data_IF_662862992712
#
_entry.id   IF_662862992712
#
_cell.length_a   1.000
_cell.length_b   1.000
_cell.length_c   1.000
_cell.angle_alpha   90.00
_cell.angle_beta   90.00
_cell.angle_gamma   90.00
#
_symmetry.space_group_name_H-M   'P 1'
#
loop_
_entity.id
_entity.type
_entity.pdbx_description
1 polymer ?
#
# COMPACT_ATOMS: atom_id res chain seq x y z
N UNK A 1 7.28 46.79 30.37
CA UNK A 1 7.46 46.25 29.48
C UNK A 1 6.26 45.23 28.89
N UNK A 2 5.58 45.55 27.98
CA UNK A 2 4.32 44.62 27.74
C UNK A 2 5.02 43.47 27.48
N UNK A 3 4.54 42.11 27.83
CA UNK A 3 4.67 40.79 26.94
C UNK A 3 3.68 40.80 26.03
N UNK A 4 4.26 40.56 24.74
CA UNK A 4 3.93 40.58 23.40
C UNK A 4 3.41 38.94 23.17
N UNK A 5 1.81 38.96 23.43
CA UNK A 5 1.18 38.21 23.53
C UNK A 5 0.92 37.26 22.37
N UNK A 6 1.27 37.80 21.28
CA UNK A 6 1.27 37.67 19.52
C UNK A 6 2.20 36.38 19.55
N UNK A 7 3.42 36.89 20.17
CA UNK A 7 4.44 36.10 19.90
C UNK A 7 4.26 34.37 20.62
N UNK A 8 4.06 34.61 21.71
CA UNK A 8 3.83 33.61 22.69
C UNK A 8 2.52 32.48 22.28
N UNK A 9 1.14 32.93 21.63
CA UNK A 9 0.46 31.96 21.03
C UNK A 9 1.09 31.78 19.86
N UNK A 10 2.14 31.84 18.47
CA UNK A 10 2.47 31.78 17.46
C UNK A 10 3.87 30.14 18.06
N UNK A 11 4.36 30.52 19.24
CA UNK A 11 5.09 29.60 19.72
C UNK A 11 4.35 28.22 20.00
N UNK A 12 3.20 28.43 21.19
CA UNK A 12 2.47 27.48 21.26
C UNK A 12 2.16 26.81 20.32
N UNK A 13 1.17 27.11 19.36
CA UNK A 13 0.63 26.93 18.23
C UNK A 13 1.68 25.95 17.04
N UNK A 14 3.12 26.49 17.30
CA UNK A 14 4.25 25.53 16.45
C UNK A 14 4.63 24.15 17.44
N UNK A 15 4.64 24.38 18.84
CA UNK A 15 4.96 23.04 19.67
C UNK A 15 3.66 22.54 19.27
N UNK A 16 2.84 23.11 19.35
CA UNK A 16 1.40 21.77 18.90
C UNK A 16 1.57 21.45 17.37
N UNK A 17 1.96 21.88 16.79
CA UNK A 17 2.10 20.91 15.18
C UNK A 17 2.82 20.15 14.97
N UNK A 18 3.95 20.81 15.95
CA UNK A 18 5.15 19.81 15.88
C UNK A 18 4.93 18.48 17.13
N UNK A 19 4.27 18.49 17.50
CA UNK A 19 3.65 17.40 19.12
C UNK A 19 2.66 16.40 17.91
N UNK A 20 1.75 17.03 16.89
CA UNK A 20 1.02 16.59 16.69
C UNK A 20 1.59 15.79 15.47
N UNK A 21 2.71 16.44 14.66
CA UNK A 21 3.37 15.53 13.39
C UNK A 21 4.01 14.36 14.03
N UNK A 22 5.03 14.71 15.41
CA UNK A 22 5.17 13.79 16.11
C UNK A 22 5.08 12.19 16.44
N UNK A 23 3.36 12.59 17.03
CA UNK A 23 2.22 11.35 17.14
C UNK A 23 2.16 11.10 15.86
N UNK A 24 1.82 11.73 15.10
CA UNK A 24 1.54 11.31 14.03
C UNK A 24 2.40 10.22 13.06
N UNK A 25 3.68 10.31 13.17
CA UNK A 25 4.98 10.11 12.62
C UNK A 25 5.10 8.72 13.67
N UNK A 26 4.66 8.55 14.75
CA UNK A 26 5.18 7.26 15.89
C UNK A 26 4.05 6.52 15.63
N UNK A 27 2.81 7.48 15.38
CA UNK A 27 1.33 6.30 15.43
C UNK A 27 1.82 5.49 13.66
N UNK A 28 2.18 6.02 12.76
CA UNK A 28 2.38 5.71 11.70
C UNK A 28 3.47 4.08 11.19
N UNK A 29 4.56 4.46 12.47
CA UNK A 29 5.28 3.39 12.87
C UNK A 29 5.16 1.98 12.92
N UNK A 30 4.01 2.39 14.00
CA UNK A 30 3.55 1.02 14.56
C UNK A 30 2.35 0.66 13.72
N UNK A 31 1.64 1.42 13.00
CA UNK A 31 0.27 0.94 12.74
C UNK A 31 0.29 0.87 11.00
N UNK A 32 1.34 0.89 10.46
CA UNK A 32 1.79 0.54 9.30
C UNK A 32 0.99 1.80 8.13
N UNK A 33 1.39 1.84 7.09
CA UNK A 33 0.94 3.05 6.01
C UNK A 33 -0.61 2.45 5.67
N UNK A 34 -1.02 4.10 5.88
CA UNK A 34 -2.49 4.37 5.92
C UNK A 34 -4.07 3.64 4.85
N UNK A 35 -3.44 2.65 3.85
CA UNK A 35 -4.03 1.77 3.26
C UNK A 35 -4.49 0.58 4.28
N UNK A 36 -2.98 0.12 4.93
CA UNK A 36 -3.65 -0.59 6.27
C UNK A 36 -4.11 -0.52 7.46
N UNK A 37 -4.50 0.75 7.65
CA UNK A 37 -5.25 1.49 8.95
C UNK A 37 -6.55 1.81 8.29
N UNK A 38 -6.88 1.92 7.02
CA UNK A 38 -8.49 2.48 6.54
C UNK A 38 -8.99 1.45 6.05
N UNK A 39 -8.37 0.04 5.83
CA UNK A 39 -9.03 -1.22 5.47
C UNK A 39 -8.73 -2.27 5.73
N UNK A 40 -9.18 -2.90 6.01
CA UNK A 40 -9.56 -4.59 6.83
C UNK A 40 -9.34 -5.51 5.89
N UNK A 41 -8.07 -5.98 5.89
CA UNK A 41 -7.54 -7.04 5.01
C UNK A 41 -8.64 -8.23 5.14
N UNK A 42 -9.23 -8.88 4.12
CA UNK A 42 -9.50 -10.45 3.98
C UNK A 42 -8.51 -11.38 3.25
N UNK A 43 -9.21 -11.97 2.26
CA UNK A 43 -7.96 -13.14 1.60
C UNK A 43 -6.94 -12.36 0.62
N UNK A 44 -5.96 -13.31 0.55
CA UNK A 44 -4.89 -12.30 -0.02
C UNK A 44 -5.54 -13.01 -2.12
N UNK A 45 -5.98 -12.67 -2.46
CA UNK A 45 -6.44 -12.61 -4.03
C UNK A 45 -5.42 -13.16 -5.61
N UNK A 46 -4.21 -12.67 -4.91
CA UNK A 46 -3.36 -12.77 -6.12
C UNK A 46 -1.75 -12.02 -5.85
N UNK A 47 -1.29 -11.87 -6.49
CA UNK A 47 0.30 -10.78 -6.65
C UNK A 47 0.02 -10.67 -8.05
N UNK A 48 1.31 -9.21 -8.36
CA UNK A 48 0.74 -7.99 -9.70
C UNK A 48 2.30 -7.43 -9.47
N UNK A 49 2.91 -6.39 -10.89
CA UNK A 49 3.43 -6.01 -10.57
C UNK A 49 4.75 -6.21 -10.96
N UNK A 50 6.07 -5.47 -11.24
CA UNK A 50 7.49 -6.07 -11.35
C UNK A 50 7.90 -7.47 -10.45
N UNK A 51 8.37 -8.39 -10.81
CA UNK A 51 8.45 -9.07 -10.36
C UNK A 51 6.87 -10.27 -9.12
N UNK A 52 6.09 -9.95 -9.49
CA UNK A 52 5.26 -9.97 -8.29
C UNK A 52 5.11 -10.18 -7.25
N UNK A 53 5.89 -9.04 -6.96
CA UNK A 53 6.48 -8.12 -5.98
C UNK A 53 4.89 -7.60 -4.89
N UNK A 54 4.03 -7.31 -5.48
CA UNK A 54 2.60 -6.73 -4.79
C UNK A 54 2.38 -7.85 -4.70
N UNK A 55 1.46 -7.80 -3.40
CA UNK A 55 0.97 -9.09 -2.81
C UNK A 55 -0.71 -8.09 -2.92
N UNK A 56 -1.59 -8.81 -3.51
CA UNK A 56 -3.30 -8.61 -3.56
C UNK A 56 -3.95 -9.05 -2.78
N UNK A 57 -4.64 -8.54 -2.13
CA UNK A 57 -5.76 -8.41 -1.14
C UNK A 57 -7.20 -7.94 -1.36
N UNK A 58 -8.45 -8.81 -0.88
CA UNK A 58 -10.02 -8.31 -1.15
C UNK A 58 -9.84 -7.54 0.23
N UNK A 59 -10.13 -6.11 0.10
CA UNK A 59 -10.33 -5.84 1.76
C UNK A 59 -11.58 -5.31 1.48
N UNK A 60 -12.02 -4.55 2.82
CA UNK A 60 -12.93 -3.98 3.24
C UNK A 60 -12.76 -2.49 4.23
N UNK A 61 -13.67 -1.33 3.76
CA UNK A 61 -13.61 -0.51 4.94
C UNK A 61 -13.47 -0.76 6.20
N UNK A 62 -12.11 -0.60 6.94
CA UNK A 62 -12.53 -0.22 8.57
C UNK A 62 -13.43 0.48 9.15
N UNK A 63 -13.87 -0.63 10.05
CA UNK A 63 -15.12 0.06 11.02
C UNK A 63 -14.99 1.76 10.85
N UNK A 64 -13.73 2.07 11.75
CA UNK A 64 -13.63 2.86 12.29
C UNK A 64 -13.14 4.29 10.88
N UNK A 65 -12.87 3.87 9.78
CA UNK A 65 -13.00 4.87 8.55
C UNK A 65 -13.63 5.99 8.32
N UNK A 66 -13.58 7.08 8.20
CA UNK A 66 -13.96 8.26 7.99
C UNK A 66 -14.08 8.52 6.65
N UNK A 67 -13.82 7.61 5.70
CA UNK A 67 -13.70 8.07 4.16
C UNK A 67 -15.17 7.46 3.58
N UNK A 68 -15.32 8.32 2.13
CA UNK A 68 -16.67 7.83 1.94
C UNK A 68 -15.88 7.02 0.86
N UNK A 69 -16.74 5.93 1.20
CA UNK A 69 -16.54 4.40 0.10
C UNK A 69 -17.55 4.03 -1.09
N UNK A 70 -16.67 4.53 -2.09
CA UNK A 70 -17.15 4.50 -3.67
C UNK A 70 -17.38 2.63 -3.74
N UNK A 71 -16.34 1.42 -3.53
CA UNK A 71 -17.27 0.38 -3.35
C UNK A 71 -16.98 -0.60 -1.96
N UNK A 72 -17.60 -1.40 -2.07
CA UNK A 72 -18.44 -2.08 -1.00
C UNK A 72 -17.00 -3.34 -0.42
N UNK A 73 -15.95 -3.21 -1.40
CA UNK A 73 -15.23 -4.36 -1.41
C UNK A 73 -13.94 -3.63 -2.33
N UNK A 74 -12.79 -3.41 -1.93
CA UNK A 74 -11.20 -3.01 -2.21
C UNK A 74 -10.36 -4.15 -2.83
N UNK A 75 -9.85 -3.50 -3.48
CA UNK A 75 -8.03 -4.35 -3.67
C UNK A 75 -7.08 -3.74 -2.34
N UNK A 76 -6.50 -4.34 -1.78
CA UNK A 76 -5.15 -3.27 -1.00
C UNK A 76 -4.09 -3.93 -1.76
N UNK A 77 -3.21 -3.40 -2.08
CA UNK A 77 -1.77 -4.09 -3.00
C UNK A 77 -0.74 -3.40 -1.73
N UNK A 78 -0.34 -4.89 -1.16
CA UNK A 78 1.03 -4.40 -0.04
C UNK A 78 1.98 -4.85 -0.91
N UNK A 79 3.02 -4.01 -0.97
CA UNK A 79 4.88 -4.55 -0.58
C UNK A 79 5.49 -4.79 0.36
N UNK A 80 5.91 -5.64 1.11
CA UNK A 80 6.71 -5.59 1.98
C UNK A 80 8.31 -5.43 1.65
N UNK A 81 8.90 -4.63 2.29
CA UNK A 81 10.15 -4.17 2.30
C UNK A 81 11.15 -4.74 2.90
N UNK A 82 10.86 -5.48 4.38
CA UNK A 82 11.62 -6.16 5.07
C UNK A 82 11.59 -7.39 4.08
N UNK A 83 10.55 -8.29 3.64
CA UNK A 83 10.86 -9.34 2.37
C UNK A 83 11.65 -9.08 1.39
N UNK A 84 11.44 -7.98 1.02
CA UNK A 84 12.29 -7.70 -0.31
C UNK A 84 13.89 -7.22 0.32
N UNK A 85 14.00 -6.86 0.99
CA UNK A 85 15.91 -6.53 1.32
C UNK A 85 16.50 -7.48 1.86
N UNK A 86 15.22 -8.86 2.41
CA UNK A 86 15.83 -10.10 3.01
C UNK A 86 16.55 -10.81 1.41
N UNK A 87 15.07 -11.14 0.40
CA UNK A 87 15.50 -11.46 -1.05
C UNK A 87 16.69 -11.10 -1.59
N UNK A 88 16.66 -9.48 -1.44
CA UNK A 88 17.84 -9.15 -1.99
C UNK A 88 19.24 -9.68 -1.52
N UNK A 89 18.68 -9.89 -0.06
CA UNK A 89 20.40 -9.93 0.71
C UNK A 89 20.77 -11.76 0.03
N UNK A 90 19.80 -12.43 0.33
CA UNK A 90 19.77 -14.21 -0.51
C UNK A 90 20.15 -13.92 -1.65
N UNK A 91 19.85 -13.21 -2.55
CA UNK A 91 20.06 -13.21 -4.30
C UNK A 91 21.50 -12.79 -4.30
N UNK A 92 22.59 -11.88 -3.61
CA UNK A 92 23.66 -11.12 -3.57
C UNK A 92 23.61 -9.61 -4.40
N UNK A 93 22.18 -9.00 -4.55
CA UNK A 93 21.99 -8.10 -5.04
C UNK A 93 22.36 -6.85 -4.43
N UNK A 94 23.17 -5.68 -4.36
CA UNK A 94 23.19 -4.68 -3.86
C UNK A 94 22.18 -3.54 -3.54
N UNK A 95 22.07 -2.79 -2.94
CA UNK A 95 21.21 -2.43 -2.08
C UNK A 95 20.68 -1.04 -3.30
N UNK A 96 21.86 -0.35 -4.25
CA UNK A 96 21.46 0.26 -4.48
C UNK A 96 20.14 -0.24 -5.84
N UNK A 97 20.23 -1.63 -6.12
CA UNK A 97 19.69 -2.29 -7.07
C UNK A 97 17.68 -2.41 -6.18
N UNK A 98 17.74 -2.70 -5.16
CA UNK A 98 16.42 -2.84 -4.51
C UNK A 98 15.80 -0.69 -4.17
N UNK A 99 17.08 0.09 -4.04
CA UNK A 99 16.53 1.85 -3.51
C UNK A 99 15.52 1.70 -5.48
N UNK A 100 16.38 1.34 -6.62
CA UNK A 100 16.03 1.77 -7.68
C UNK A 100 14.62 0.89 -8.06
N UNK A 101 14.40 -0.56 -7.71
CA UNK A 101 13.54 -1.01 -7.68
C UNK A 101 12.33 -0.58 -6.85
N UNK A 102 12.63 -0.27 -5.81
CA UNK A 102 11.58 0.50 -5.14
C UNK A 102 11.19 2.18 -5.86
N UNK A 103 11.85 3.03 -6.57
CA UNK A 103 11.84 4.25 -7.32
C UNK A 103 10.77 4.18 -8.67
N UNK A 104 11.07 2.60 -9.19
CA UNK A 104 10.44 2.33 -10.51
C UNK A 104 8.68 2.23 -9.74
N UNK A 105 8.46 1.47 -8.81
CA UNK A 105 7.49 1.43 -7.88
C UNK A 105 6.47 2.65 -7.55
N UNK A 106 7.62 3.04 -7.12
CA UNK A 106 6.72 4.62 -6.65
C UNK A 106 6.05 5.43 -7.87
N UNK A 107 7.32 5.77 -8.64
CA UNK A 107 7.06 6.55 -10.27
C UNK A 107 5.29 5.53 -10.85
N UNK A 108 5.65 4.35 -11.03
CA UNK A 108 4.26 3.69 -11.46
C UNK A 108 3.35 3.82 -10.68
N UNK A 109 3.23 3.69 -9.42
CA UNK A 109 2.01 3.82 -8.18
C UNK A 109 1.30 5.53 -8.64
N UNK A 110 2.35 6.72 -8.73
CA UNK A 110 2.41 8.02 -8.80
C UNK A 110 1.47 8.46 -10.47
N UNK A 111 1.79 7.57 -11.63
CA UNK A 111 1.20 7.75 -12.36
C UNK A 111 0.15 6.64 -12.61
N UNK A 112 -0.08 6.12 -12.14
CA UNK A 112 -1.49 5.11 -11.80
C UNK A 112 -3.15 5.86 -11.39
N UNK A 113 -2.61 6.86 -10.10
CA UNK A 113 -3.34 7.83 -9.92
C UNK A 113 -4.14 9.05 -10.10
N UNK A 114 -3.09 9.30 -11.31
CA UNK A 114 -3.66 10.07 -12.69
C UNK A 114 -4.41 9.67 -13.62
N UNK A 115 -4.19 8.30 -14.08
CA UNK A 115 -5.09 7.59 -15.42
C UNK A 115 -6.66 7.53 -14.82
N UNK A 116 -7.67 7.72 -16.24
CA UNK A 116 -8.92 7.56 -15.96
C UNK A 116 -9.39 7.47 -16.69
N UNK A 117 -9.56 6.07 -17.14
CA UNK A 117 -10.04 5.00 -18.35
C UNK A 117 -10.67 4.16 -17.98
N UNK A 118 -11.54 3.20 -18.72
CA UNK A 118 -12.78 1.83 -17.89
C UNK A 118 -11.88 0.83 -18.01
N UNK A 119 -10.75 0.92 -19.33
CA UNK A 119 -9.87 -0.26 -19.27
C UNK A 119 -8.63 -0.14 -18.07
N UNK A 120 -8.66 0.97 -17.26
CA UNK A 120 -7.58 1.14 -16.81
C UNK A 120 -7.69 1.02 -15.43
N UNK A 121 -7.09 -0.11 -14.20
CA UNK A 121 -7.65 0.11 -12.96
C UNK A 121 -7.22 1.53 -12.44
N UNK A 122 -8.71 1.60 -11.84
CA UNK A 122 -9.12 3.11 -10.73
C UNK A 122 -8.49 3.07 -9.51
N UNK A 123 -7.34 3.86 -9.18
CA UNK A 123 -6.80 3.98 -7.79
C UNK A 123 -7.67 4.47 -7.13
N UNK A 124 -8.55 3.94 -5.66
CA UNK A 124 -9.16 4.75 -4.71
C UNK A 124 -8.42 5.43 -3.47
N UNK A 125 -6.95 4.88 -3.25
CA UNK A 125 -5.97 5.34 -2.33
C UNK A 125 -4.55 5.41 -2.90
N UNK A 126 -4.09 6.34 -2.95
CA UNK A 126 -2.58 6.51 -3.48
C UNK A 126 -1.49 5.68 -2.94
N UNK A 127 -0.40 5.61 -3.08
CA UNK A 127 0.66 5.14 -2.70
C UNK A 127 0.67 5.66 -0.91
N UNK A 128 0.90 5.19 0.25
CA UNK A 128 1.61 5.31 1.06
C UNK A 128 2.31 4.63 1.88
N UNK A 129 3.78 4.89 2.34
CA UNK A 129 4.90 4.13 2.72
C UNK A 129 5.54 4.42 3.91
N UNK A 130 6.14 3.47 4.81
CA UNK A 130 6.59 3.53 5.55
C UNK A 130 8.31 2.83 5.60
N UNK A 131 8.77 2.59 6.64
CA UNK A 131 9.96 1.76 6.86
C UNK A 131 9.64 0.48 6.54
N UNK A 132 8.81 -0.14 6.51
CA UNK A 132 8.62 -1.74 6.30
C UNK A 132 7.41 -2.25 5.26
N UNK A 133 6.34 -1.12 5.00
CA UNK A 133 6.22 -1.73 3.53
C UNK A 133 5.66 -0.54 2.95
N UNK A 134 5.14 -0.70 1.81
CA UNK A 134 4.57 0.16 0.94
C UNK A 134 2.64 -0.01 0.83
N UNK A 135 1.92 0.56 0.35
CA UNK A 135 0.15 0.06 0.25
C UNK A 135 0.01 1.30 -0.34
N UNK A 136 -0.89 0.75 -1.40
CA UNK A 136 -2.59 1.65 -2.04
C UNK A 136 -3.31 0.73 -2.53
N UNK A 137 -4.45 1.60 -2.69
CA UNK A 137 -6.21 0.75 -2.67
C UNK A 137 -6.29 1.02 -4.55
N UNK A 138 -7.22 -0.19 -4.63
CA UNK A 138 -7.73 0.16 -6.37
C UNK A 138 -8.92 0.05 -6.18
N UNK A 139 -10.24 -0.27 -6.89
CA UNK A 139 -11.23 -0.89 -6.91
C UNK A 139 -11.19 -2.89 -7.43
N UNK A 140 -12.59 -3.29 -6.83
CA UNK A 140 -12.45 -4.40 -6.14
C UNK A 140 -11.18 -5.32 -7.85
N UNK A 141 -10.29 -6.23 -7.55
CA UNK A 141 -10.08 -7.29 -8.36
C UNK A 141 -9.92 -8.92 -8.08
N UNK A 142 -10.10 -9.28 -9.19
CA UNK A 142 -10.66 -10.87 -9.00
C UNK A 142 -9.14 -11.51 -9.04
N UNK A 143 -7.87 -11.18 -9.77
CA UNK A 143 -7.03 -11.76 -9.70
C UNK A 143 -5.67 -10.64 -10.57
N UNK A 144 -4.66 -11.19 -10.71
CA UNK A 144 -4.05 -10.64 -11.72
C UNK A 144 -3.45 -11.38 -13.15
N UNK A 145 -3.51 -11.05 -14.43
CA UNK A 145 -3.03 -12.21 -15.11
C UNK A 145 -1.81 -13.24 -15.27
N UNK A 146 -1.17 -12.84 -14.14
CA UNK A 146 -0.08 -14.22 -14.21
C UNK A 146 -0.72 -14.86 -12.95
N UNK A 147 -1.61 -14.96 -12.61
CA UNK A 147 -2.69 -15.54 -11.57
C UNK A 147 -3.19 -16.40 -11.61
N UNK A 148 -4.05 -15.60 -12.79
CA UNK A 148 -4.31 -16.43 -13.74
C UNK A 148 -4.04 -17.71 -14.54
N UNK A 149 -2.94 -17.41 -15.14
CA UNK A 149 -2.38 -18.05 -15.93
C UNK A 149 -1.44 -19.46 -14.94
N UNK A 150 -1.60 -19.31 -13.83
CA UNK A 150 -0.62 -20.47 -12.61
C UNK A 150 0.29 -20.25 -12.16
N UNK A 151 0.94 -18.33 -12.36
CA UNK A 151 1.93 -18.29 -11.56
C UNK A 151 1.30 -17.80 -10.08
N UNK A 152 1.68 -18.82 -9.05
CA UNK A 152 1.00 -18.55 -7.57
C UNK A 152 2.23 -19.02 -6.47
N UNK A 153 3.16 -19.15 -6.83
CA UNK A 153 4.45 -19.27 -6.27
C UNK A 153 4.39 -18.62 -4.83
N UNK A 154 4.27 -17.34 -5.35
CA UNK A 154 4.31 -16.33 -4.02
C UNK A 154 3.01 -15.88 -3.31
N UNK A 155 1.67 -16.73 -3.06
CA UNK A 155 0.70 -16.89 -2.69
C UNK A 155 0.65 -18.04 -1.84
N UNK A 156 0.37 -17.51 -0.57
CA UNK A 156 0.36 -18.54 1.08
C UNK A 156 -0.64 -19.65 0.96
N UNK A 157 -2.06 -19.42 -0.21
CA UNK A 157 -2.77 -19.76 -0.14
C UNK A 157 -3.35 -19.52 -1.61
N UNK A 158 -3.83 -21.00 -2.42
CA UNK A 158 -4.25 -19.94 -3.55
C UNK A 158 -5.05 -20.36 -3.27
N UNK A 159 -6.31 -19.05 -3.63
CA UNK A 159 -7.56 -18.19 -3.78
C UNK A 159 -8.44 -19.79 -4.74
N UNK A 160 -9.73 -19.72 -4.22
CA UNK A 160 -10.81 -21.01 -4.48
C UNK A 160 -10.73 -20.70 -5.94
N UNK A 161 -11.19 -19.39 -6.48
CA UNK A 161 -11.22 -18.63 -7.43
C UNK A 161 -10.71 -19.32 -8.53
N UNK A 162 -9.36 -18.90 -8.37
CA UNK A 162 -7.75 -19.37 -9.15
C UNK A 162 -7.49 -20.91 -9.71
N UNK A 163 -8.27 -22.02 -8.86
CA UNK A 163 -7.93 -23.13 -8.89
C UNK A 163 -8.60 -23.43 -10.13
N UNK A 164 -10.00 -22.64 -9.75
CA UNK A 164 -10.96 -23.67 -11.54
C UNK A 164 -10.20 -23.20 -12.65
N UNK A 165 -9.35 -21.95 -12.62
CA UNK A 165 -8.75 -21.38 -13.91
C UNK A 165 -7.57 -22.02 -14.62
N UNK A 166 -6.30 -22.46 -14.11
CA UNK A 166 -5.56 -23.36 -14.02
C UNK A 166 -5.92 -24.46 -14.62
N UNK A 167 -7.01 -24.77 -14.76
CA UNK A 167 -7.59 -26.66 -15.21
C UNK A 167 -7.69 -26.39 -16.48
N UNK A 168 -8.08 -25.05 -16.97
CA UNK A 168 -8.77 -24.52 -18.79
C UNK A 168 -7.99 -24.41 -19.49
N UNK A 169 -6.63 -24.27 -19.25
CA UNK A 169 -5.00 -23.71 -20.07
C UNK A 169 -4.46 -25.37 -20.41
#
# INVERSE_FOLDING_TARGET
MSLNMKTLTQALAKTAAVIEKTVQTTVQEVTGPKPLQDYELLDQIGSAGPGLAWKLYSAKAARESTRAHQYPIVCVWILDKKALSEARARAGLSKAAEDAFLDVIRADAGRLVRLRHPGVVHVVQALDENKNAMAMVTEPLFASVANALGDVENLAKVPKELKGMVSII
#
